data_IF_278695400911
#
_entry.id   IF_278695400911
#
_cell.length_a   1.000
_cell.length_b   1.000
_cell.length_c   1.000
_cell.angle_alpha   90.00
_cell.angle_beta   90.00
_cell.angle_gamma   90.00
#
_symmetry.space_group_name_H-M   'P 1'
#
loop_
_entity.id
_entity.type
_entity.pdbx_description
1 polymer ?
#
# COMPACT_ATOMS: atom_id res chain seq x y z
N UNK A 1 6.90 -40.17 42.99
CA UNK A 1 7.40 -41.29 43.89
C UNK A 1 8.32 -42.32 42.32
N UNK A 2 9.42 -42.19 42.19
CA UNK A 2 10.44 -42.34 43.10
C UNK A 2 11.71 -41.92 42.16
N UNK A 3 12.72 -40.66 42.94
CA UNK A 3 13.77 -40.59 42.67
C UNK A 3 14.87 -41.20 42.29
N UNK A 4 15.94 -40.93 41.12
CA UNK A 4 17.30 -41.65 42.02
C UNK A 4 18.11 -40.41 40.32
N UNK A 5 19.12 -40.16 41.26
CA UNK A 5 20.41 -39.14 40.84
C UNK A 5 21.58 -39.86 40.51
N UNK A 6 22.09 -39.31 39.04
CA UNK A 6 23.91 -39.69 39.59
C UNK A 6 24.15 -38.45 38.43
N UNK A 7 25.24 -37.71 39.93
CA UNK A 7 26.09 -36.42 39.33
C UNK A 7 27.73 -37.43 38.59
N UNK A 8 28.42 -36.40 37.73
CA UNK A 8 29.23 -36.37 37.53
C UNK A 8 30.41 -35.86 38.39
N UNK A 9 31.38 -36.05 38.93
CA UNK A 9 32.64 -35.75 39.36
C UNK A 9 33.07 -34.80 38.16
N UNK A 10 33.91 -33.45 38.56
CA UNK A 10 34.90 -32.58 37.68
C UNK A 10 35.86 -33.38 38.24
N UNK A 11 36.83 -33.14 36.86
CA UNK A 11 38.48 -32.81 36.82
C UNK A 11 38.88 -32.16 35.51
N UNK A 12 39.66 -30.99 35.74
CA UNK A 12 39.97 -30.42 34.33
C UNK A 12 41.17 -30.71 33.95
N UNK A 13 41.32 -29.82 33.01
CA UNK A 13 42.78 -29.23 32.44
C UNK A 13 42.69 -28.94 30.79
N UNK A 14 42.96 -27.72 30.35
CA UNK A 14 43.69 -27.33 28.99
C UNK A 14 43.50 -27.54 27.71
N UNK A 15 42.62 -26.64 27.10
CA UNK A 15 43.13 -26.09 26.29
C UNK A 15 43.22 -26.67 24.82
N UNK A 16 42.24 -26.16 23.67
CA UNK A 16 41.95 -26.13 22.12
C UNK A 16 41.32 -25.13 21.55
N UNK A 17 42.09 -24.24 21.03
CA UNK A 17 41.21 -23.26 20.42
C UNK A 17 40.48 -24.42 18.94
N UNK A 18 38.61 -24.47 18.77
CA UNK A 18 38.45 -23.88 17.56
C UNK A 18 37.24 -23.13 17.23
N UNK A 19 37.89 -21.66 16.64
CA UNK A 19 36.92 -21.17 15.00
C UNK A 19 35.33 -21.06 15.46
N UNK A 20 34.90 -20.89 16.26
CA UNK A 20 33.49 -20.16 16.04
C UNK A 20 32.96 -19.03 14.95
N UNK A 21 33.53 -19.02 13.57
CA UNK A 21 33.33 -18.05 12.53
C UNK A 21 32.07 -19.18 12.05
N UNK A 22 30.73 -18.65 12.05
CA UNK A 22 29.47 -18.21 11.74
C UNK A 22 28.87 -16.85 11.70
N UNK A 23 29.44 -15.69 11.51
CA UNK A 23 28.64 -14.76 11.28
C UNK A 23 27.38 -15.33 10.66
N UNK A 24 26.36 -14.35 11.01
CA UNK A 24 24.66 -14.84 10.39
C UNK A 24 25.13 -13.29 9.69
N UNK A 25 24.95 -13.71 7.93
CA UNK A 25 25.29 -12.59 7.49
C UNK A 25 23.51 -12.43 7.47
N UNK A 26 23.22 -11.30 7.93
CA UNK A 26 22.05 -11.15 7.18
C UNK A 26 21.83 -10.55 6.16
N UNK A 27 20.96 -11.37 5.20
CA UNK A 27 20.67 -11.97 4.00
C UNK A 27 20.03 -10.17 3.60
N UNK A 28 20.75 -9.52 3.35
CA UNK A 28 20.40 -7.74 2.83
C UNK A 28 19.41 -8.42 2.19
N UNK A 29 18.24 -7.75 1.68
CA UNK A 29 16.81 -7.46 1.25
C UNK A 29 17.07 -7.89 -0.40
N UNK A 30 16.43 -8.46 -1.13
CA UNK A 30 16.75 -8.29 -2.85
C UNK A 30 15.99 -6.75 -2.78
N UNK A 31 16.47 -6.59 -4.09
CA UNK A 31 15.86 -4.96 -4.38
C UNK A 31 14.50 -5.28 -4.77
N UNK A 32 14.23 -6.47 -5.12
CA UNK A 32 12.64 -6.01 -5.30
C UNK A 32 12.19 -6.12 -3.89
N UNK A 33 12.34 -6.97 -2.66
CA UNK A 33 11.89 -6.71 -1.67
C UNK A 33 12.16 -5.58 -0.69
N UNK A 34 13.26 -4.85 -1.23
CA UNK A 34 13.28 -3.56 -0.51
C UNK A 34 12.48 -1.95 -1.50
N UNK A 35 12.10 -2.47 -2.57
CA UNK A 35 11.22 -1.50 -3.52
C UNK A 35 9.58 -2.09 -2.97
N UNK A 36 9.51 -3.35 -2.33
CA UNK A 36 7.83 -3.64 -1.98
C UNK A 36 7.72 -2.97 -0.66
N UNK A 37 9.15 -2.85 0.40
CA UNK A 37 9.13 -2.24 1.48
C UNK A 37 8.92 -1.01 1.48
N UNK A 38 9.30 -0.45 0.41
CA UNK A 38 9.13 1.07 0.52
C UNK A 38 8.02 1.32 -0.20
N UNK A 39 7.31 0.39 -1.26
CA UNK A 39 5.57 0.77 -1.61
C UNK A 39 4.92 0.68 -0.30
N UNK A 40 4.83 -0.57 0.26
CA UNK A 40 3.87 -0.59 1.39
C UNK A 40 4.16 0.47 2.90
N UNK A 41 5.50 1.00 3.08
CA UNK A 41 5.86 1.83 3.84
C UNK A 41 4.97 3.25 3.42
N UNK A 42 5.02 3.92 2.04
CA UNK A 42 4.25 5.07 1.46
C UNK A 42 2.96 4.43 1.89
N UNK A 43 2.20 3.53 1.47
CA UNK A 43 1.09 3.26 1.01
C UNK A 43 0.56 3.35 3.44
N UNK A 44 1.28 2.80 4.17
CA UNK A 44 0.40 2.72 5.57
C UNK A 44 0.49 4.19 5.85
N UNK A 45 1.51 5.20 5.31
CA UNK A 45 1.60 6.41 6.00
C UNK A 45 0.37 7.60 4.98
N UNK A 46 -0.48 6.66 4.18
CA UNK A 46 -1.42 7.57 3.64
C UNK A 46 -2.82 7.51 4.34
N UNK A 47 -2.84 6.85 5.70
CA UNK A 47 -3.98 7.07 6.16
C UNK A 47 -5.26 5.98 6.03
N UNK A 48 -5.44 6.02 4.63
CA UNK A 48 -6.50 5.00 4.32
C UNK A 48 -6.23 3.51 3.61
N UNK A 49 -5.11 3.01 4.20
CA UNK A 49 -4.93 1.56 4.34
C UNK A 49 -5.41 1.19 5.65
N UNK A 50 -6.38 -0.22 5.54
CA UNK A 50 -6.93 -0.36 6.82
C UNK A 50 -6.37 -1.45 6.87
N UNK A 51 -5.55 -2.36 6.73
CA UNK A 51 -4.27 -3.25 7.08
C UNK A 51 -5.41 -4.96 6.45
N UNK A 52 -5.26 -5.66 7.52
CA UNK A 52 -6.00 -7.07 7.60
C UNK A 52 -7.42 -6.66 7.63
N UNK A 53 -7.91 -6.08 6.90
CA UNK A 53 -9.87 -5.73 7.17
C UNK A 53 -10.13 -7.05 6.31
N UNK A 54 -11.30 -7.60 6.84
CA UNK A 54 -12.05 -8.57 6.27
C UNK A 54 -13.19 -7.80 4.88
N UNK A 55 -13.04 -8.69 3.90
CA UNK A 55 -14.12 -7.97 2.84
C UNK A 55 -15.42 -7.52 3.72
N UNK A 56 -15.97 -8.46 4.51
CA UNK A 56 -17.48 -8.10 5.21
C UNK A 56 -17.20 -6.71 5.82
N UNK A 57 -16.35 -6.37 6.59
CA UNK A 57 -16.32 -5.10 6.56
C UNK A 57 -15.98 -4.17 6.34
N UNK A 58 -15.32 -3.94 4.68
CA UNK A 58 -14.77 -3.53 3.96
C UNK A 58 -16.30 -2.86 3.30
N UNK A 59 -17.36 -3.50 3.53
CA UNK A 59 -18.54 -3.84 2.63
C UNK A 59 -19.42 -3.17 3.49
N UNK A 60 -19.71 -3.50 4.84
CA UNK A 60 -20.24 -2.22 6.07
C UNK A 60 -19.88 -1.24 6.40
N UNK A 61 -18.61 -0.92 5.93
CA UNK A 61 -18.08 0.62 5.87
C UNK A 61 -18.42 1.26 4.37
N UNK A 62 -18.81 0.93 3.55
CA UNK A 62 -18.67 1.03 2.13
C UNK A 62 -20.23 1.59 1.60
N UNK A 63 -21.37 0.56 2.48
CA UNK A 63 -22.24 0.62 2.22
C UNK A 63 -23.25 2.37 2.22
N UNK A 64 -23.01 2.88 3.45
CA UNK A 64 -23.49 4.30 2.98
C UNK A 64 -22.38 5.39 2.41
N UNK A 65 -21.01 5.26 2.34
CA UNK A 65 -20.39 5.91 1.52
C UNK A 65 -21.24 6.53 -0.12
N UNK A 66 -20.28 7.59 0.01
CA UNK A 66 -20.72 8.28 -1.35
C UNK A 66 -19.57 7.46 -2.43
N UNK A 67 -20.50 7.05 -3.82
CA UNK A 67 -19.53 6.47 -4.76
C UNK A 67 -18.43 6.52 -5.02
N UNK A 68 -17.83 6.44 -5.61
CA UNK A 68 -16.46 6.08 -5.55
C UNK A 68 -15.32 6.33 -4.21
N UNK A 69 -16.29 6.34 -3.31
CA UNK A 69 -15.41 5.87 -1.87
C UNK A 69 -14.64 5.18 -2.01
N UNK A 70 -13.56 4.56 -1.67
CA UNK A 70 -12.38 3.80 -1.28
C UNK A 70 -11.98 3.28 -0.28
N UNK A 71 -10.93 2.39 -0.08
CA UNK A 71 -10.12 2.00 0.93
C UNK A 71 -9.09 1.03 0.37
N UNK A 72 -8.02 0.66 0.58
CA UNK A 72 -6.98 -0.11 0.53
C UNK A 72 -6.66 -1.28 1.87
N UNK A 73 -7.00 -2.30 1.71
CA UNK A 73 -6.60 -3.44 2.47
C UNK A 73 -6.34 -4.93 1.85
N UNK A 74 -5.68 -5.51 2.75
CA UNK A 74 -5.04 -6.86 2.55
C UNK A 74 -5.75 -7.87 1.75
N UNK A 75 -5.21 -8.60 0.85
CA UNK A 75 -6.14 -9.27 -0.16
C UNK A 75 -6.07 -10.41 0.72
N UNK A 76 -7.67 -10.69 0.75
CA UNK A 76 -7.57 -12.55 1.51
C UNK A 76 -7.54 -13.47 0.08
N UNK A 77 -6.78 -13.47 -1.08
CA UNK A 77 -6.66 -14.17 -2.05
C UNK A 77 -4.98 -14.28 -1.91
N UNK A 78 -4.39 -15.63 -1.84
CA UNK A 78 -3.34 -15.72 -1.81
C UNK A 78 -2.48 -15.49 -3.04
N UNK A 79 -2.92 -15.06 -4.02
CA UNK A 79 -1.98 -14.62 -4.88
C UNK A 79 -1.80 -13.41 -5.32
N UNK A 80 -2.47 -11.89 -4.17
CA UNK A 80 -2.61 -10.90 -4.36
C UNK A 80 -2.52 -10.34 -2.79
N UNK A 81 -1.32 -9.40 -2.86
CA UNK A 81 -1.08 -8.43 -1.75
C UNK A 81 -2.20 -7.93 -1.27
N UNK A 82 -2.58 -7.10 -2.48
CA UNK A 82 -3.66 -5.96 -2.07
C UNK A 82 -4.92 -5.77 -2.24
N UNK A 83 -6.03 -5.31 -2.02
CA UNK A 83 -7.12 -5.29 -2.35
C UNK A 83 -7.92 -3.75 -2.26
N UNK A 84 -8.80 -3.14 -3.81
CA UNK A 84 -9.18 -2.17 -3.42
C UNK A 84 -10.80 -2.13 -2.90
N UNK A 85 -11.18 -1.94 -1.95
CA UNK A 85 -12.97 -1.77 -1.59
C UNK A 85 -13.40 -0.92 -2.27
N UNK A 86 -14.24 -0.56 -3.19
CA UNK A 86 -14.87 0.56 -3.51
C UNK A 86 -16.05 0.79 -3.55
N UNK A 87 -16.53 1.74 -3.63
CA UNK A 87 -18.29 1.98 -3.37
C UNK A 87 -18.63 2.26 -5.00
N UNK A 88 -18.98 1.66 -5.51
CA UNK A 88 -20.18 2.05 -6.69
C UNK A 88 -21.24 1.94 -6.95
N UNK A 89 -22.73 2.66 -8.04
CA UNK A 89 -24.13 2.59 -8.11
C UNK A 89 -24.59 1.38 -7.70
N UNK A 90 -23.82 0.16 -8.24
CA UNK A 90 -24.22 -1.21 -7.40
C UNK A 90 -24.33 -1.72 -6.16
N UNK A 91 -23.48 -1.02 -5.78
CA UNK A 91 -22.65 -1.48 -4.37
C UNK A 91 -21.43 -1.57 -3.80
N UNK A 92 -20.76 -1.92 -2.53
CA UNK A 92 -19.54 -1.97 -2.96
C UNK A 92 -19.02 -3.38 -3.33
N UNK A 93 -17.71 -3.04 -3.94
CA UNK A 93 -16.60 -3.81 -4.79
C UNK A 93 -15.43 -4.16 -4.47
N UNK A 94 -14.88 -5.22 -5.08
CA UNK A 94 -13.64 -5.35 -4.69
C UNK A 94 -12.92 -5.43 -5.85
N UNK A 95 -11.44 -4.92 -6.19
CA UNK A 95 -10.45 -4.96 -7.15
C UNK A 95 -8.71 -5.53 -6.59
N UNK A 96 -8.68 -6.74 -7.27
CA UNK A 96 -7.12 -6.85 -6.59
C UNK A 96 -6.11 -5.62 -7.59
N UNK A 97 -5.00 -6.03 -6.75
CA UNK A 97 -3.97 -5.49 -7.26
C UNK A 97 -3.00 -6.33 -7.01
N UNK A 98 -2.26 -6.62 -8.39
CA UNK A 98 -0.97 -7.39 -9.02
C UNK A 98 -0.25 -6.94 -8.87
N UNK A 99 1.10 -7.34 -8.00
CA UNK A 99 2.57 -7.33 -7.78
C UNK A 99 3.33 -8.32 -8.81
N UNK A 100 4.06 -7.84 -9.85
CA UNK A 100 4.87 -8.80 -10.45
C UNK A 100 6.03 -7.58 -11.37
N UNK A 101 7.54 -8.49 -11.34
CA UNK A 101 8.16 -8.02 -11.60
C UNK A 101 8.42 -6.53 -10.98
N UNK A 102 8.61 -6.25 -9.58
CA UNK A 102 8.76 -5.42 -8.92
C UNK A 102 7.53 -4.00 -9.50
N UNK A 103 6.61 -4.46 -10.30
CA UNK A 103 5.43 -3.43 -10.20
C UNK A 103 4.47 -3.68 -9.98
N UNK A 104 2.93 -2.31 -9.37
CA UNK A 104 1.74 -2.78 -9.07
C UNK A 104 0.95 -2.48 -10.06
N UNK A 105 -0.26 -3.27 -10.43
CA UNK A 105 -1.52 -2.99 -11.18
C UNK A 105 -2.22 -3.39 -11.02
N UNK A 106 -3.47 -3.09 -11.47
CA UNK A 106 -4.83 -3.71 -11.48
C UNK A 106 -5.20 -4.92 -11.88
N UNK A 107 -6.13 -6.34 -11.62
CA UNK A 107 -6.34 -6.91 -11.54
C UNK A 107 -6.95 -6.88 -13.77
N UNK A 108 -6.42 -7.89 -13.74
CA UNK A 108 -6.18 -7.66 -15.64
C UNK A 108 -7.91 -8.45 -16.01
N UNK A 109 -8.22 -8.87 -14.93
CA UNK A 109 -9.68 -9.91 -15.23
C UNK A 109 -10.87 -8.85 -15.20
N UNK A 110 -10.49 -7.09 -14.41
CA UNK A 110 -11.98 -6.72 -14.82
C UNK A 110 -11.59 -5.35 -15.03
N UNK A 111 -10.24 -5.40 -15.60
CA UNK A 111 -9.78 -4.11 -16.69
C UNK A 111 -9.07 -4.70 -17.98
N UNK A 112 -9.78 -4.32 -19.41
CA UNK A 112 -8.82 -4.84 -20.52
C UNK A 112 -7.51 -4.49 -20.35
N UNK A 113 -6.97 -5.42 -20.65
CA UNK A 113 -5.05 -5.65 -20.54
C UNK A 113 -4.85 -4.62 -20.89
N UNK A 114 -5.04 -4.06 -22.64
CA UNK A 114 -4.60 -3.10 -23.09
C UNK A 114 -4.68 -2.28 -22.64
N UNK A 115 -4.36 -1.44 -21.40
CA UNK A 115 -4.53 0.13 -21.16
C UNK A 115 -4.25 -0.16 -19.54
N UNK A 116 -3.92 -1.46 -18.80
CA UNK A 116 -3.41 -1.03 -17.96
C UNK A 116 -2.21 -1.04 -17.13
N UNK A 117 -1.57 0.08 -16.62
CA UNK A 117 -0.76 1.02 -16.24
C UNK A 117 0.16 0.07 -15.40
N UNK A 118 1.28 0.19 -15.11
CA UNK A 118 2.37 -0.35 -13.95
C UNK A 118 2.81 0.88 -13.19
N UNK A 119 2.96 0.70 -11.93
CA UNK A 119 3.53 1.76 -11.42
C UNK A 119 4.36 0.89 -10.28
N UNK A 120 5.58 1.91 -9.73
CA UNK A 120 6.25 1.27 -8.53
C UNK A 120 5.70 1.46 -7.26
N UNK A 121 4.56 2.35 -7.13
CA UNK A 121 4.25 2.32 -5.85
C UNK A 121 2.45 2.26 -5.67
N UNK A 122 2.06 1.86 -4.93
CA UNK A 122 0.15 1.42 -4.92
C UNK A 122 -0.25 2.92 -4.64
N UNK A 123 0.44 3.64 -4.04
CA UNK A 123 -0.07 4.85 -3.61
C UNK A 123 -0.06 5.82 -5.07
N UNK A 124 0.62 5.43 -6.04
CA UNK A 124 0.89 6.52 -7.55
C UNK A 124 -0.15 5.36 -8.23
N UNK A 125 -0.40 4.28 -8.00
CA UNK A 125 -1.57 3.78 -8.55
C UNK A 125 -2.44 4.33 -8.65
N UNK A 126 -3.30 4.21 -7.38
CA UNK A 126 -4.19 5.36 -6.68
C UNK A 126 -4.87 6.37 -7.06
N UNK A 127 -3.45 7.41 -7.25
CA UNK A 127 -3.77 8.98 -7.81
C UNK A 127 -3.79 9.00 -8.62
N UNK A 128 -3.14 8.14 -9.85
CA UNK A 128 -3.50 8.17 -10.83
C UNK A 128 -4.93 7.74 -11.37
N UNK A 129 -5.52 6.69 -11.21
CA UNK A 129 -6.92 6.23 -10.90
C UNK A 129 -7.66 7.50 -10.56
N UNK A 130 -7.20 8.04 -9.49
CA UNK A 130 -8.45 8.92 -8.82
C UNK A 130 -8.17 10.58 -9.57
N UNK A 131 -7.08 10.57 -10.03
CA UNK A 131 -7.00 12.01 -11.82
C UNK A 131 -7.29 11.32 -12.74
N UNK A 132 -7.78 10.12 -13.05
CA UNK A 132 -8.08 9.73 -14.60
C UNK A 132 -9.81 9.90 -14.16
N UNK A 133 -10.28 9.81 -13.43
CA UNK A 133 -11.69 9.82 -13.38
C UNK A 133 -12.05 11.69 -12.78
N UNK A 134 -11.09 12.26 -12.32
CA UNK A 134 -11.55 13.93 -12.62
C UNK A 134 -11.63 14.93 -13.97
N UNK A 135 -10.48 14.07 -14.92
CA UNK A 135 -10.52 14.58 -16.05
C UNK A 135 -11.63 14.24 -16.85
N UNK A 136 -12.67 15.69 -17.10
CA UNK A 136 -13.93 15.70 -17.91
C UNK A 136 -13.57 15.16 -19.26
N UNK A 137 -12.48 15.02 -20.32
CA UNK A 137 -12.48 14.34 -21.13
C UNK A 137 -12.51 12.93 -21.56
N UNK A 138 -12.31 12.43 -20.11
CA UNK A 138 -12.47 10.84 -20.04
C UNK A 138 -13.54 10.86 -19.16
N UNK A 139 -15.00 11.74 -19.14
CA UNK A 139 -15.76 11.16 -18.63
C UNK A 139 -16.33 9.97 -19.14
N UNK A 140 -17.07 8.93 -18.16
CA UNK A 140 -17.52 7.55 -18.10
C UNK A 140 -18.50 7.87 -19.67
N UNK A 141 -17.71 7.16 -20.69
CA UNK A 141 -18.78 7.16 -21.96
C UNK A 141 -19.65 5.92 -21.41
N UNK A 142 -20.49 5.87 -21.36
CA UNK A 142 -21.56 5.19 -20.87
C UNK A 142 -21.24 3.51 -21.15
N UNK A 143 -21.39 2.48 -20.12
CA UNK A 143 -20.57 1.30 -20.49
C UNK A 143 -21.50 1.07 -21.60
N UNK A 144 -21.40 1.05 -22.72
CA UNK A 144 -21.48 -0.69 -24.07
C UNK A 144 -21.35 -1.36 -23.66
N UNK A 145 -22.36 -2.03 -22.89
CA UNK A 145 -22.36 -3.42 -22.18
C UNK A 145 -21.29 -3.54 -20.98
N UNK A 146 -22.12 -3.35 -19.64
CA UNK A 146 -22.16 -4.19 -18.41
C UNK A 146 -20.86 -4.17 -17.73
N UNK A 147 -19.71 -3.60 -18.44
CA UNK A 147 -18.41 -2.84 -17.49
C UNK A 147 -18.91 -1.99 -16.15
N UNK A 148 -18.22 -2.11 -15.34
CA UNK A 148 -18.11 -1.49 -14.21
C UNK A 148 -16.73 -0.30 -14.15
N UNK A 149 -17.32 0.32 -14.93
CA UNK A 149 -15.73 1.74 -14.58
C UNK A 149 -15.46 1.70 -13.40
N UNK A 150 -13.91 1.73 -13.29
CA UNK A 150 -13.07 1.99 -12.05
C UNK A 150 -13.46 3.34 -11.74
N UNK A 151 -14.22 3.81 -10.61
CA UNK A 151 -14.50 4.81 -9.89
C UNK A 151 -14.08 5.39 -8.67
N UNK A 152 -12.46 6.14 -9.23
CA UNK A 152 -12.36 6.23 -7.64
C UNK A 152 -12.19 7.66 -7.80
N UNK A 153 -12.71 8.58 -5.97
CA UNK A 153 -13.11 9.86 -5.93
C UNK A 153 -12.29 10.23 -4.30
N UNK A 154 -12.51 9.34 -3.84
CA UNK A 154 -12.13 10.06 -2.54
C UNK A 154 -11.91 8.50 -1.76
N UNK A 155 -10.45 8.53 -0.74
CA UNK A 155 -10.20 7.17 0.17
C UNK A 155 -11.19 7.91 1.59
N UNK A 156 -11.16 6.43 2.54
CA UNK A 156 -12.10 6.34 3.75
C UNK A 156 -10.80 6.32 4.86
N UNK A 157 -10.28 7.18 4.92
CA UNK A 157 -9.70 6.94 6.26
C UNK A 157 -10.09 6.12 7.42
N UNK A 158 -9.07 5.95 8.07
CA UNK A 158 -9.09 4.80 9.39
C UNK A 158 -9.28 5.83 10.70
N UNK A 159 -8.54 7.04 10.39
CA UNK A 159 -8.63 8.14 11.33
C UNK A 159 -8.79 9.34 10.89
N UNK A 160 -8.59 10.71 11.37
CA UNK A 160 -8.36 11.57 10.83
C UNK A 160 -7.23 12.06 10.51
N UNK A 161 -6.69 12.59 9.09
CA UNK A 161 -5.61 12.93 9.02
C UNK A 161 -4.65 14.19 9.34
N UNK A 162 -3.44 14.20 10.00
CA UNK A 162 -2.84 15.34 10.69
C UNK A 162 -3.11 16.62 9.99
N UNK A 163 -3.60 17.95 10.21
CA UNK A 163 -3.47 18.96 9.42
C UNK A 163 -2.11 19.03 8.65
N UNK A 164 -1.23 19.02 8.96
CA UNK A 164 0.08 19.44 8.05
C UNK A 164 -0.21 18.15 6.84
N UNK A 165 -0.64 17.00 6.86
CA UNK A 165 -0.60 16.53 6.01
C UNK A 165 -1.96 16.77 5.10
N UNK A 166 -3.35 17.25 5.05
CA UNK A 166 -4.28 18.05 4.97
C UNK A 166 -3.55 19.09 3.67
N UNK A 167 -2.47 20.54 4.81
CA UNK A 167 -1.77 20.95 3.69
C UNK A 167 -0.98 20.73 2.85
N UNK A 168 -0.33 19.40 3.20
CA UNK A 168 0.66 18.88 1.88
C UNK A 168 -0.31 18.27 0.30
N UNK A 169 -1.26 17.67 0.88
CA UNK A 169 -2.23 17.22 -0.29
C UNK A 169 -2.86 18.23 -0.87
N UNK A 170 -3.16 19.47 -0.62
CA UNK A 170 -3.32 20.89 -1.42
C UNK A 170 -2.67 21.35 -1.57
N UNK A 171 -1.54 21.74 -1.08
CA UNK A 171 0.15 22.01 -2.08
C UNK A 171 0.08 21.14 -3.17
N UNK A 172 0.26 19.86 -3.34
CA UNK A 172 0.32 19.25 -4.19
C UNK A 172 -0.99 18.93 -5.42
N UNK A 173 -2.10 19.54 -4.65
CA UNK A 173 -3.22 19.45 -6.01
C UNK A 173 -2.86 20.81 -6.61
N UNK A 174 -1.68 21.77 -6.33
CA UNK A 174 -1.65 22.94 -6.73
C UNK A 174 -0.66 23.18 -7.51
N UNK A 175 0.83 22.56 -7.03
CA UNK A 175 2.18 22.12 -7.66
C UNK A 175 2.79 21.48 -7.41
N UNK A 176 3.75 20.70 -8.44
CA UNK A 176 4.94 19.79 -8.53
C UNK A 176 6.35 20.57 -8.26
N UNK A 177 6.09 21.83 -8.13
CA UNK A 177 7.47 22.19 -8.11
C UNK A 177 7.73 22.67 -6.49
N UNK A 178 8.19 21.78 -5.80
CA UNK A 178 8.34 21.86 -4.29
C UNK A 178 9.32 23.11 -3.98
N UNK A 179 10.25 22.87 -4.77
CA UNK A 179 11.50 23.63 -4.30
C UNK A 179 11.50 25.19 -4.58
N UNK A 180 10.65 25.95 -5.83
CA UNK A 180 10.64 27.26 -5.87
C UNK A 180 9.31 27.93 -4.64
N UNK A 181 8.86 27.00 -3.54
CA UNK A 181 8.14 27.51 -2.71
C UNK A 181 8.72 28.32 -1.30
N UNK A 182 7.92 29.64 -1.02
CA UNK A 182 9.12 30.41 -0.10
C UNK A 182 8.58 29.42 1.79
N UNK A 183 8.93 28.53 1.47
CA UNK A 183 8.90 27.29 2.43
C UNK A 183 10.40 27.08 2.96
N UNK A 184 10.63 26.69 4.39
CA UNK A 184 12.17 26.32 5.19
C UNK A 184 12.29 24.98 4.43
N UNK A 185 13.48 24.27 4.37
CA UNK A 185 14.14 23.14 3.54
C UNK A 185 13.65 22.05 3.82
N UNK A 186 13.56 22.01 5.64
CA UNK A 186 12.49 20.88 6.36
C UNK A 186 11.11 20.59 5.92
N UNK A 187 10.04 21.54 5.99
CA UNK A 187 8.99 21.62 5.24
C UNK A 187 8.85 21.29 3.45
N UNK A 188 10.15 21.53 2.59
CA UNK A 188 9.89 21.27 1.32
C UNK A 188 10.41 19.59 1.42
N UNK A 189 11.41 19.34 2.70
CA UNK A 189 11.62 17.76 2.40
C UNK A 189 10.10 16.86 3.27
N UNK A 190 9.59 17.33 3.87
CA UNK A 190 8.37 16.65 4.11
C UNK A 190 7.03 16.93 3.14
N UNK A 191 6.82 17.91 2.14
CA UNK A 191 6.41 17.60 0.45
C UNK A 191 7.59 16.77 -0.46
N UNK A 192 8.14 16.62 -0.41
CA UNK A 192 9.21 15.61 -1.33
C UNK A 192 8.83 13.87 -0.78
N UNK A 193 8.72 13.74 0.50
CA UNK A 193 8.27 12.58 0.67
C UNK A 193 7.14 12.04 0.76
N UNK A 194 6.20 13.16 -0.08
CA UNK A 194 4.80 12.28 -0.76
C UNK A 194 4.09 13.40 -1.79
N UNK A 195 4.31 12.78 -2.92
CA UNK A 195 3.38 13.98 -3.87
C UNK A 195 2.64 13.66 -4.31
N UNK A 196 1.72 12.62 -3.83
CA UNK A 196 0.60 12.12 -4.40
C UNK A 196 -0.67 13.62 -3.71
N UNK A 197 -1.64 13.05 -4.79
CA UNK A 197 -2.76 14.23 -4.04
C UNK A 197 -3.75 13.83 -3.37
N UNK A 198 -3.61 12.58 -3.29
CA UNK A 198 -4.82 11.83 -2.37
C UNK A 198 -4.50 11.21 -1.29
#
# INVERSE_FOLDING_TARGET
MTLRCLEPSGNGAEGTQSHWGTSGSAEEPSPEAARLAKALRELSDTGWYWGSMTVNEAKEKLKEAPEGTFLIRDSSHSDYLLTISVKTSAGPTNLRIEYQDGKFRLDSIICVKSKLKQFDSVVHLIDYYVQMCKDKRTGPEAPRNGTVHLYLTKPLYTSAPPLQHLCRLTINKCTGTIWGLPLPTRLKDYLEEYKFQV
#
